data_IF_818553257035
#
_entry.id   IF_818553257035
#
_cell.length_a   1.000
_cell.length_b   1.000
_cell.length_c   1.000
_cell.angle_alpha   90.00
_cell.angle_beta   90.00
_cell.angle_gamma   90.00
#
_symmetry.space_group_name_H-M   'P 1'
#
loop_
_entity.id
_entity.type
_entity.pdbx_description
1 polymer ?
#
# COMPACT_ATOMS: atom_id res chain seq x y z
N UNK A 1 -6.43 19.64 22.17
CA UNK A 1 -6.95 19.01 20.63
C UNK A 1 -7.39 18.17 20.52
N UNK A 2 -8.87 17.98 19.92
CA UNK A 2 -9.37 16.89 19.62
C UNK A 2 -8.43 15.53 19.00
N UNK A 3 -9.39 14.54 19.47
CA UNK A 3 -8.74 13.22 18.92
C UNK A 3 -9.04 13.40 17.30
N UNK A 4 -8.45 11.93 16.17
CA UNK A 4 -8.91 11.97 15.01
C UNK A 4 -9.93 11.17 15.35
N UNK A 5 -10.04 10.57 16.07
CA UNK A 5 -11.42 9.51 16.30
C UNK A 5 -12.46 10.81 16.29
N UNK A 6 -12.87 11.88 16.87
CA UNK A 6 -13.59 12.59 16.94
C UNK A 6 -14.13 13.73 16.24
N UNK A 7 -13.06 13.64 14.69
CA UNK A 7 -12.81 14.36 13.46
C UNK A 7 -13.56 13.52 12.42
N UNK A 8 -13.40 12.41 12.51
CA UNK A 8 -14.04 11.28 11.19
C UNK A 8 -15.18 10.66 11.83
N UNK A 9 -16.08 10.55 10.99
CA UNK A 9 -17.55 9.99 10.93
C UNK A 9 -17.36 8.43 11.55
N UNK A 10 -18.27 8.16 12.85
CA UNK A 10 -17.97 6.75 12.81
C UNK A 10 -17.83 5.43 11.74
N UNK A 11 -18.83 5.92 10.72
CA UNK A 11 -18.77 4.56 9.49
C UNK A 11 -17.25 4.02 8.78
N UNK A 12 -17.01 6.05 8.80
CA UNK A 12 -15.66 5.59 8.18
C UNK A 12 -14.53 5.41 9.18
N UNK A 13 -14.53 5.82 10.19
CA UNK A 13 -13.66 5.11 11.30
C UNK A 13 -13.34 3.64 11.40
N UNK A 14 -15.36 3.20 11.46
CA UNK A 14 -14.75 1.52 11.65
C UNK A 14 -14.52 0.74 10.25
N UNK A 15 -14.67 1.41 8.99
CA UNK A 15 -14.50 0.55 7.69
C UNK A 15 -13.48 -0.23 7.65
N UNK A 16 -12.88 -0.97 7.29
CA UNK A 16 -11.95 -1.80 6.84
C UNK A 16 -11.04 -1.65 5.92
N UNK A 17 -9.81 -1.02 5.70
CA UNK A 17 -9.34 -0.94 4.60
C UNK A 17 -8.92 -2.40 3.45
N UNK A 18 -9.20 -1.98 2.31
CA UNK A 18 -8.96 -2.42 1.13
C UNK A 18 -7.86 -3.10 1.47
N UNK A 19 -7.54 -4.80 1.20
CA UNK A 19 -6.63 -5.78 0.98
C UNK A 19 -6.81 -6.70 -0.01
N UNK A 20 -5.60 -7.14 -0.53
CA UNK A 20 -5.54 -7.93 -2.10
C UNK A 20 -4.94 -9.29 -1.49
N UNK A 21 -5.66 -10.24 -2.14
CA UNK A 21 -4.97 -11.68 -1.74
C UNK A 21 -3.27 -11.86 -1.43
N UNK A 22 -2.44 -10.67 -2.26
CA UNK A 22 -1.45 -10.60 -2.60
C UNK A 22 -0.72 -9.78 -1.32
N UNK A 23 -1.43 -8.85 -0.99
CA UNK A 23 -0.99 -8.68 0.40
C UNK A 23 -1.17 -9.05 1.60
N UNK A 24 -2.09 -10.22 1.39
CA UNK A 24 -2.17 -11.20 2.64
C UNK A 24 -1.45 -12.26 2.48
N UNK A 25 -0.67 -12.71 1.55
CA UNK A 25 0.25 -13.49 0.91
C UNK A 25 1.67 -13.14 1.93
N UNK A 26 2.52 -13.76 2.44
CA UNK A 26 3.67 -13.50 3.04
C UNK A 26 4.82 -14.51 2.51
N UNK A 27 5.51 -14.25 1.78
CA UNK A 27 6.47 -15.29 1.87
C UNK A 27 6.83 -15.18 -0.39
N UNK A 28 7.56 -16.35 -0.85
CA UNK A 28 8.18 -16.14 -1.84
C UNK A 28 7.00 -17.66 -2.92
N UNK A 29 6.55 -17.36 -4.00
CA UNK A 29 6.25 -18.49 -4.78
C UNK A 29 6.52 -18.53 -6.13
N UNK A 30 6.47 -19.95 -6.84
CA UNK A 30 7.43 -19.89 -8.11
C UNK A 30 6.32 -19.22 -9.13
N UNK A 31 4.71 -19.60 -8.49
CA UNK A 31 3.91 -19.60 -9.47
C UNK A 31 2.58 -18.24 -8.48
N UNK A 32 2.46 -17.71 -9.01
CA UNK A 32 1.46 -16.59 -8.62
C UNK A 32 -0.16 -16.69 -9.63
N UNK A 33 -1.04 -16.83 -8.93
CA UNK A 33 -2.80 -17.16 -9.16
C UNK A 33 -3.62 -16.25 -8.73
N UNK A 34 -2.88 -15.57 -7.71
CA UNK A 34 -3.64 -14.74 -7.33
C UNK A 34 -4.11 -12.92 -8.03
N UNK A 35 -4.12 -13.04 -8.61
CA UNK A 35 -4.23 -11.45 -9.77
C UNK A 35 -4.38 -11.62 -10.90
N UNK A 36 -4.92 -11.45 -11.85
CA UNK A 36 -5.03 -10.95 -13.48
C UNK A 36 -3.72 -10.39 -14.06
N UNK A 37 -2.92 -11.04 -13.88
CA UNK A 37 -1.27 -10.37 -14.62
C UNK A 37 -0.73 -10.77 -15.63
N UNK A 38 0.06 -10.02 -16.46
CA UNK A 38 0.41 -9.74 -17.29
C UNK A 38 1.13 -11.41 -17.31
N UNK A 39 1.36 -13.06 -18.03
CA UNK A 39 1.95 -14.04 -18.26
C UNK A 39 3.08 -14.06 -18.54
N UNK A 40 3.59 -13.17 -19.41
CA UNK A 40 4.77 -12.80 -19.78
C UNK A 40 5.87 -12.05 -18.43
N UNK A 41 6.87 -13.09 -17.98
CA UNK A 41 7.57 -12.09 -16.94
C UNK A 41 8.49 -11.31 -17.48
N UNK A 42 8.74 -10.17 -17.18
CA UNK A 42 8.60 -8.99 -17.17
C UNK A 42 8.83 -7.94 -16.13
N UNK A 43 10.13 -6.84 -15.95
CA UNK A 43 10.24 -6.67 -14.40
C UNK A 43 9.32 -5.54 -14.10
N UNK A 44 8.10 -5.57 -14.65
CA UNK A 44 6.93 -4.72 -14.58
C UNK A 44 5.44 -5.12 -15.31
N UNK A 45 5.51 -6.42 -14.39
CA UNK A 45 4.32 -7.71 -14.80
C UNK A 45 3.23 -8.07 -13.45
N UNK A 46 3.61 -7.58 -12.56
CA UNK A 46 3.82 -7.81 -11.13
C UNK A 46 2.65 -7.01 -10.64
N UNK A 47 1.27 -6.70 -10.21
CA UNK A 47 0.74 -5.87 -9.71
C UNK A 47 1.23 -5.64 -8.73
N UNK A 48 1.64 -3.97 -8.21
CA UNK A 48 2.02 -3.13 -7.22
C UNK A 48 1.48 -3.53 -5.90
N UNK A 49 2.84 -3.47 -4.62
CA UNK A 49 1.93 -3.70 -3.42
C UNK A 49 1.24 -2.70 -3.34
N UNK A 50 0.06 -2.54 -3.00
CA UNK A 50 -0.84 -1.26 -2.69
C UNK A 50 -0.78 -0.60 -1.68
N UNK A 51 0.52 -0.73 -0.80
CA UNK A 51 0.86 -0.01 0.60
C UNK A 51 1.94 0.82 0.18
N UNK A 52 3.08 -0.06 -0.81
CA UNK A 52 4.45 0.78 -1.42
C UNK A 52 5.04 0.77 -0.43
N UNK A 53 4.96 -0.60 0.52
CA UNK A 53 6.37 0.11 1.87
C UNK A 53 7.59 -0.16 1.06
N UNK A 54 8.06 -0.72 0.69
CA UNK A 54 9.65 -1.18 -0.15
C UNK A 54 9.91 0.29 -0.80
N UNK A 55 9.27 1.19 -1.35
CA UNK A 55 9.78 2.75 -1.57
C UNK A 55 9.08 3.75 -0.32
N UNK A 56 8.14 3.38 0.45
CA UNK A 56 8.07 3.87 1.32
C UNK A 56 9.84 4.29 2.43
N UNK A 57 9.96 2.80 2.54
CA UNK A 57 11.27 2.51 3.53
C UNK A 57 12.30 3.93 2.68
N UNK A 58 12.52 3.35 1.14
CA UNK A 58 13.73 3.84 0.87
C UNK A 58 13.80 5.57 0.93
N UNK A 59 12.33 5.90 0.56
CA UNK A 59 12.29 7.55 1.17
C UNK A 59 12.35 7.91 2.60
N UNK A 60 11.94 7.25 3.60
CA UNK A 60 12.15 7.46 4.72
C UNK A 60 13.29 7.48 5.42
N UNK A 61 14.14 6.53 4.41
CA UNK A 61 15.87 6.17 4.62
C UNK A 61 16.57 7.59 4.72
N UNK A 62 16.06 8.35 3.27
CA UNK A 62 16.63 9.83 2.45
C UNK A 62 16.40 10.82 3.76
N UNK A 63 14.34 10.60 3.82
CA UNK A 63 13.99 11.93 4.15
C UNK A 63 14.32 12.15 5.86
N UNK A 64 14.97 11.13 6.36
CA UNK A 64 15.12 10.96 8.05
C UNK A 64 13.51 11.08 8.73
N UNK A 65 12.98 10.03 8.21
CA UNK A 65 11.37 10.14 8.59
C UNK A 65 10.84 8.58 9.00
N UNK A 66 9.85 8.24 9.92
CA UNK A 66 9.37 6.71 10.05
C UNK A 66 8.71 6.87 8.43
N UNK A 67 8.68 5.48 7.88
CA UNK A 67 7.47 4.92 6.83
C UNK A 67 6.40 5.40 6.98
N UNK A 68 5.57 4.86 7.97
CA UNK A 68 4.31 5.27 8.33
C UNK A 68 3.90 6.49 7.92
N UNK A 69 4.19 7.72 8.33
CA UNK A 69 4.80 9.05 8.31
C UNK A 69 4.40 8.95 7.14
N UNK A 70 4.66 8.02 5.81
CA UNK A 70 4.82 8.89 4.48
C UNK A 70 3.27 8.54 3.43
N UNK A 71 2.53 9.25 3.04
CA UNK A 71 1.66 9.09 2.04
C UNK A 71 1.95 9.15 0.72
N UNK A 72 2.25 7.84 -0.33
CA UNK A 72 2.29 8.13 -1.91
C UNK A 72 0.96 7.89 -2.77
N UNK A 73 0.98 9.23 -3.64
CA UNK A 73 -0.25 9.08 -4.11
C UNK A 73 0.22 8.93 -5.52
N UNK A 74 -0.61 8.71 -6.67
CA UNK A 74 -0.88 8.84 -7.99
C UNK A 74 -1.52 10.46 -8.50
N UNK A 75 -0.53 11.78 -8.82
CA UNK A 75 -0.92 12.90 -9.20
C UNK A 75 -1.25 13.45 -7.94
N UNK A 76 -1.81 14.74 -8.32
CA UNK A 76 -2.09 15.78 -7.05
C UNK A 76 -3.64 15.20 -6.57
N UNK A 77 -4.72 14.67 -7.28
CA UNK A 77 -5.96 14.45 -6.49
C UNK A 77 -5.89 13.04 -5.77
N UNK A 78 -5.11 12.52 -5.91
CA UNK A 78 -5.25 11.48 -5.59
C UNK A 78 -5.24 11.58 -3.58
N UNK A 79 -3.65 12.14 -3.35
CA UNK A 79 -3.12 12.95 -1.87
C UNK A 79 -4.26 13.99 -1.55
#
# INVERSE_FOLDING_TARGET
MKDLKDLVRPNVWNMKPYSSARDEFQGNASVFLDANENPFNRPYNRYPDPLQWELKKKIAEIKGVKRESIFLGNGSDEP
#
